data_IF_682516546579
#
_entry.id   IF_682516546579
#
_cell.length_a   1.000
_cell.length_b   1.000
_cell.length_c   1.000
_cell.angle_alpha   90.00
_cell.angle_beta   90.00
_cell.angle_gamma   90.00
#
_symmetry.space_group_name_H-M   'P 1'
#
loop_
_entity.id
_entity.type
_entity.pdbx_description
1 polymer ?
#
# COMPACT_ATOMS: atom_id res chain seq x y z
N UNK A 1 -17.69 -15.31 4.83
CA UNK A 1 -16.95 -14.11 4.21
C UNK A 1 -16.11 -13.36 4.99
N UNK A 2 -14.52 -13.62 5.29
CA UNK A 2 -13.60 -12.68 5.74
C UNK A 2 -14.38 -11.11 5.45
N UNK A 3 -14.64 -10.63 6.85
CA UNK A 3 -15.04 -9.11 6.64
C UNK A 3 -14.12 -8.74 6.48
N UNK A 4 -13.38 -7.97 5.46
CA UNK A 4 -12.52 -7.13 4.91
C UNK A 4 -12.32 -5.71 6.22
N UNK A 5 -11.49 -5.78 6.76
CA UNK A 5 -11.37 -4.97 7.83
C UNK A 5 -11.36 -3.64 7.31
N UNK A 6 -10.97 -3.12 6.02
CA UNK A 6 -10.63 -1.71 5.47
C UNK A 6 -11.22 -1.82 4.15
N UNK A 7 -11.81 -1.15 3.14
CA UNK A 7 -12.42 -1.06 2.04
C UNK A 7 -11.09 -0.45 0.75
N UNK A 8 -10.92 -0.99 -0.31
CA UNK A 8 -10.02 -0.22 -1.36
C UNK A 8 -9.72 1.30 -1.37
N UNK A 9 -11.38 1.69 -1.45
CA UNK A 9 -11.32 3.28 -0.64
C UNK A 9 -10.67 3.65 0.35
N UNK A 10 -10.96 3.12 1.64
CA UNK A 10 -10.59 3.34 3.21
C UNK A 10 -8.72 3.15 2.69
N UNK A 11 -7.98 1.79 2.18
CA UNK A 11 -6.90 2.35 2.06
C UNK A 11 -6.03 3.15 0.45
N UNK A 12 -7.14 3.63 0.03
CA UNK A 12 -6.66 4.45 -0.55
C UNK A 12 -6.37 6.00 -0.06
N UNK A 13 -7.59 5.93 0.63
CA UNK A 13 -7.20 7.51 1.56
C UNK A 13 -6.09 7.21 2.92
N UNK A 14 -5.73 6.35 3.13
CA UNK A 14 -4.70 5.75 4.08
C UNK A 14 -3.34 6.00 2.98
N UNK A 15 -3.21 5.94 1.90
CA UNK A 15 -2.02 5.94 1.10
C UNK A 15 -2.22 7.62 1.05
N UNK A 16 -3.07 8.37 0.71
CA UNK A 16 -3.40 9.70 0.60
C UNK A 16 -2.63 10.46 1.65
N UNK A 17 -3.50 10.31 2.65
CA UNK A 17 -3.14 10.69 4.44
C UNK A 17 -1.33 10.13 4.20
N UNK A 18 -0.73 9.02 4.01
CA UNK A 18 0.52 9.34 4.15
C UNK A 18 1.28 10.06 3.19
N UNK A 19 1.24 9.90 1.89
CA UNK A 19 1.79 10.77 0.95
C UNK A 19 1.98 12.49 1.77
N UNK A 20 0.82 13.07 2.02
CA UNK A 20 0.26 14.19 2.45
C UNK A 20 1.22 14.85 3.96
N UNK A 21 1.03 13.41 4.58
CA UNK A 21 2.39 13.60 5.98
C UNK A 21 3.76 13.21 6.06
N UNK A 22 4.57 13.02 4.85
CA UNK A 22 5.32 12.78 5.04
C UNK A 22 5.47 13.70 3.73
N UNK A 23 5.36 14.63 3.01
CA UNK A 23 5.79 15.81 2.32
C UNK A 23 5.61 17.18 3.44
N UNK A 24 4.49 17.07 4.12
CA UNK A 24 4.88 17.82 5.26
C UNK A 24 5.73 17.74 6.10
N UNK A 25 6.20 16.71 6.42
CA UNK A 25 7.23 15.88 7.27
C UNK A 25 8.60 16.39 6.71
N UNK A 26 8.49 16.78 5.70
CA UNK A 26 10.03 16.79 5.00
C UNK A 26 10.51 17.88 5.14
N UNK A 27 9.62 19.25 5.07
CA UNK A 27 9.62 20.62 5.80
C UNK A 27 10.50 20.95 7.35
N UNK A 28 10.71 20.04 7.69
CA UNK A 28 11.66 19.98 9.48
C UNK A 28 11.92 18.46 9.78
N UNK A 29 13.61 18.64 9.41
CA UNK A 29 14.46 17.26 9.87
C UNK A 29 14.05 16.89 11.59
N UNK A 30 13.57 15.64 11.26
CA UNK A 30 13.51 14.64 12.06
C UNK A 30 12.14 14.57 12.97
N UNK A 31 10.72 14.31 12.14
CA UNK A 31 9.83 13.77 12.79
C UNK A 31 9.83 13.04 13.38
N UNK A 32 9.25 12.54 14.83
CA UNK A 32 9.93 11.36 15.66
C UNK A 32 8.16 10.12 14.54
N UNK A 33 8.87 8.62 14.25
CA UNK A 33 8.07 7.70 14.08
C UNK A 33 6.47 7.79 14.37
N UNK A 34 6.63 8.20 16.30
CA UNK A 34 5.35 8.54 16.57
C UNK A 34 4.39 9.29 15.90
N UNK A 35 5.20 10.85 15.94
CA UNK A 35 4.45 11.83 15.10
C UNK A 35 4.06 11.73 13.97
N UNK A 36 4.95 11.06 13.32
CA UNK A 36 4.59 10.88 11.83
C UNK A 36 3.26 9.90 11.80
N UNK A 37 2.83 9.52 12.58
CA UNK A 37 1.54 8.53 12.58
C UNK A 37 0.18 9.20 13.00
N UNK A 38 0.79 9.95 13.94
CA UNK A 38 -0.33 11.04 14.69
C UNK A 38 -0.50 12.41 13.31
N UNK A 39 0.03 12.30 12.93
CA UNK A 39 -0.31 12.90 11.72
C UNK A 39 -0.53 12.78 10.73
N UNK A 40 -0.33 11.47 10.43
CA UNK A 40 -1.15 10.60 9.34
C UNK A 40 -2.83 9.90 9.99
N UNK A 41 -2.86 9.67 10.97
CA UNK A 41 -4.16 9.57 11.65
C UNK A 41 -4.92 11.23 11.32
N UNK A 42 -4.47 11.79 12.01
CA UNK A 42 -5.40 13.12 11.63
C UNK A 42 -5.65 13.70 9.78
N UNK A 43 -4.85 13.09 9.03
CA UNK A 43 -4.91 13.60 7.84
C UNK A 43 -6.18 12.57 7.03
N UNK A 44 -5.76 11.08 7.76
CA UNK A 44 -6.67 9.84 7.39
C UNK A 44 -8.29 10.62 8.01
N UNK A 45 -8.48 11.01 9.09
CA UNK A 45 -9.71 11.79 9.55
C UNK A 45 -10.43 12.35 8.76
N UNK A 46 -9.19 13.46 8.21
CA UNK A 46 -9.64 14.76 7.25
C UNK A 46 -10.49 14.10 6.20
N UNK A 47 -9.62 13.15 5.31
CA UNK A 47 -10.04 12.51 3.72
C UNK A 47 -11.23 11.73 3.33
N UNK A 48 -11.25 10.83 4.92
CA UNK A 48 -12.06 9.51 5.22
C UNK A 48 -13.47 10.35 5.10
N UNK A 49 -14.28 9.66 4.19
CA UNK A 49 -15.97 10.14 3.87
C UNK A 49 -16.53 10.16 5.27
N UNK A 50 -17.72 10.99 5.15
CA UNK A 50 -18.29 10.74 6.34
C UNK A 50 -18.70 9.34 6.60
N UNK A 51 -18.97 8.84 7.98
CA UNK A 51 -19.35 7.77 8.55
C UNK A 51 -18.11 6.44 7.81
N UNK A 52 -16.91 6.96 7.98
CA UNK A 52 -15.85 6.09 7.98
C UNK A 52 -15.45 6.30 9.59
N UNK A 53 -15.12 4.87 10.48
CA UNK A 53 -15.08 4.56 11.79
C UNK A 53 -13.72 5.33 12.01
N UNK A 54 -13.82 5.63 13.11
CA UNK A 54 -12.17 6.18 13.82
C UNK A 54 -11.44 4.74 13.91
N UNK A 55 -10.28 5.22 13.23
CA UNK A 55 -8.79 4.37 13.34
C UNK A 55 -7.49 5.30 14.54
N UNK A 56 -7.03 3.92 14.79
CA UNK A 56 -6.44 4.74 16.04
C UNK A 56 -4.77 4.39 14.84
N UNK A 57 -4.00 5.46 15.17
CA UNK A 57 -2.34 5.72 14.44
C UNK A 57 -1.83 3.99 14.64
N UNK A 58 -1.71 3.12 15.46
CA UNK A 58 -1.69 1.54 15.50
C UNK A 58 -2.53 0.81 14.65
N UNK A 59 -3.57 1.13 14.25
CA UNK A 59 -4.17 0.54 13.92
C UNK A 59 -3.60 0.87 12.07
N UNK A 60 -3.61 1.90 11.59
CA UNK A 60 -2.98 2.70 10.41
C UNK A 60 -1.72 1.86 9.95
N UNK A 61 -0.84 2.17 11.04
CA UNK A 61 0.29 1.90 10.69
C UNK A 61 0.26 0.12 10.17
N UNK A 62 -0.32 -0.45 11.11
CA UNK A 62 -0.50 -2.21 10.76
C UNK A 62 -1.09 -2.21 9.56
N UNK A 63 -2.28 -1.48 9.31
CA UNK A 63 -2.71 -1.65 7.72
C UNK A 63 -1.80 -1.65 7.06
N UNK A 64 -1.30 0.00 6.70
CA UNK A 64 -0.10 0.48 6.07
C UNK A 64 0.93 -0.08 5.50
N UNK A 65 1.49 -1.06 6.81
CA UNK A 65 2.59 -1.86 6.66
C UNK A 65 2.13 -3.40 5.73
N UNK A 66 0.94 -3.67 5.52
CA UNK A 66 0.77 -4.37 4.73
C UNK A 66 0.88 -3.72 3.38
N UNK A 67 0.19 -2.59 3.00
CA UNK A 67 0.38 -2.28 2.00
C UNK A 67 1.67 -2.20 1.11
N UNK A 68 2.10 -1.52 2.19
CA UNK A 68 4.07 -0.86 1.36
C UNK A 68 4.76 -2.68 1.30
N UNK A 69 4.51 -3.26 2.09
CA UNK A 69 4.89 -4.53 1.76
C UNK A 69 4.43 -5.46 0.25
N UNK A 70 3.18 -5.27 0.22
CA UNK A 70 2.81 -5.58 -1.22
C UNK A 70 2.92 -4.86 -2.45
N UNK A 71 2.86 -3.15 -2.24
CA UNK A 71 3.58 -2.15 -3.27
C UNK A 71 5.24 -2.84 -3.54
N UNK A 72 6.04 -3.07 -2.38
CA UNK A 72 7.21 -3.13 -2.96
C UNK A 72 7.54 -4.43 -3.38
N UNK A 73 7.05 -5.51 -3.63
CA UNK A 73 6.81 -6.41 -4.03
C UNK A 73 6.77 -6.88 -5.28
N UNK A 74 4.91 -5.61 -5.79
CA UNK A 74 4.40 -5.40 -6.81
C UNK A 74 5.90 -4.54 -7.82
N UNK A 75 6.20 -3.25 -6.83
CA UNK A 75 7.61 -2.69 -8.35
C UNK A 75 8.80 -3.25 -8.42
N UNK A 76 8.78 -4.63 -6.93
CA UNK A 76 10.25 -5.42 -7.63
C UNK A 76 9.94 -6.41 -8.32
N UNK A 77 8.98 -7.12 -9.07
CA UNK A 77 8.63 -7.59 -9.87
C UNK A 77 8.11 -6.94 -11.24
N UNK A 78 7.76 -5.56 -11.49
CA UNK A 78 7.86 -4.70 -12.30
C UNK A 78 8.99 -4.21 -12.83
N UNK A 79 9.91 -4.04 -11.93
CA UNK A 79 11.55 -3.50 -12.24
C UNK A 79 12.41 -5.11 -13.10
N UNK A 80 11.73 -5.63 -12.28
CA UNK A 80 12.75 -7.09 -13.11
C UNK A 80 12.15 -7.28 -14.78
N UNK A 81 10.90 -7.15 -14.49
CA UNK A 81 10.40 -7.44 -16.25
C UNK A 81 11.08 -6.22 -17.20
N UNK A 82 10.38 -4.50 -16.43
CA UNK A 82 11.51 -3.60 -17.14
C UNK A 82 12.75 -3.54 -17.59
N UNK A 83 13.66 -4.47 -16.55
CA UNK A 83 15.15 -4.46 -17.17
C UNK A 83 15.30 -5.72 -18.24
N UNK A 84 14.87 -6.65 -17.88
CA UNK A 84 14.32 -7.99 -19.03
C UNK A 84 13.73 -7.24 -20.44
N UNK A 85 13.52 -6.16 -20.91
CA UNK A 85 13.06 -5.04 -21.78
C UNK A 85 13.40 -6.19 -23.31
N UNK A 86 12.23 -7.07 -23.54
CA UNK A 86 12.52 -7.61 -24.95
C UNK A 86 12.12 -6.67 -25.96
N UNK A 87 12.57 -5.87 -26.71
CA UNK A 87 11.88 -5.30 -27.94
C UNK A 87 10.77 -5.47 -28.58
N UNK A 88 9.96 -4.24 -28.52
CA UNK A 88 8.70 -4.30 -28.87
C UNK A 88 7.22 -4.12 -27.55
N UNK A 89 7.94 -4.34 -26.66
CA UNK A 89 7.08 -4.32 -25.22
C UNK A 89 6.78 -2.63 -24.66
N UNK A 90 5.54 -2.13 -24.76
CA UNK A 90 5.40 -0.84 -24.35
C UNK A 90 5.16 -1.13 -22.47
N UNK A 91 5.13 0.02 -21.85
CA UNK A 91 5.17 0.35 -20.54
C UNK A 91 3.82 -0.62 -20.12
N UNK A 92 2.91 -0.42 -20.72
CA UNK A 92 1.42 -0.92 -20.61
C UNK A 92 1.66 -3.06 -20.57
N UNK A 93 2.06 -3.32 -21.43
CA UNK A 93 2.88 -4.45 -21.44
C UNK A 93 3.30 -5.27 -20.36
N UNK A 94 4.03 -4.33 -19.74
CA UNK A 94 5.04 -4.56 -18.62
C UNK A 94 4.25 -4.46 -17.47
N UNK A 95 3.24 -3.33 -17.48
CA UNK A 95 2.41 -3.56 -16.25
C UNK A 95 1.56 -4.56 -16.43
N UNK A 96 0.55 -5.03 -17.53
CA UNK A 96 0.27 -6.60 -17.38
C UNK A 96 0.46 -7.31 -16.97
N UNK A 97 2.04 -7.76 -17.23
CA UNK A 97 3.28 -9.12 -16.58
C UNK A 97 2.87 -9.01 -15.69
N UNK A 98 3.63 -7.60 -14.83
CA UNK A 98 4.18 -7.57 -13.61
C UNK A 98 2.62 -7.89 -12.52
N UNK A 99 1.30 -7.70 -13.29
CA UNK A 99 -0.11 -7.78 -12.31
C UNK A 99 -0.11 -9.27 -12.48
N UNK A 100 -0.49 -9.67 -13.82
CA UNK A 100 0.02 -11.44 -13.65
C UNK A 100 0.73 -12.33 -13.03
N UNK A 101 2.07 -11.91 -12.85
CA UNK A 101 3.02 -12.62 -11.72
C UNK A 101 2.40 -12.34 -10.13
N UNK A 102 2.10 -11.07 -9.90
CA UNK A 102 1.83 -10.70 -8.69
C UNK A 102 0.80 -12.09 -8.38
N UNK A 103 -0.56 -11.57 -8.65
CA UNK A 103 -1.32 -12.55 -8.77
C UNK A 103 -1.18 -13.68 -8.71
N UNK A 104 -0.34 -14.40 -9.26
CA UNK A 104 0.40 -15.83 -9.41
C UNK A 104 0.85 -16.36 -7.92
N UNK A 105 1.75 -14.85 -7.65
CA UNK A 105 2.30 -15.26 -6.02
C UNK A 105 1.28 -15.29 -4.92
N UNK A 106 0.32 -14.11 -4.83
CA UNK A 106 -0.95 -13.72 -4.07
C UNK A 106 -1.66 -15.52 -4.07
N UNK A 107 -1.89 -16.57 -5.15
CA UNK A 107 -2.81 -17.31 -4.64
C UNK A 107 -1.81 -18.24 -4.16
N UNK A 108 -0.73 -18.27 -4.97
CA UNK A 108 0.47 -19.46 -3.98
C UNK A 108 0.80 -19.41 -2.93
N UNK A 109 0.40 -17.96 -2.04
CA UNK A 109 0.82 -17.72 -0.65
C UNK A 109 -0.43 -18.33 0.36
N UNK A 110 -1.72 -17.71 -0.44
CA UNK A 110 -2.71 -17.96 0.09
C UNK A 110 -3.17 -20.01 0.44
N UNK A 111 -2.47 -20.65 -0.85
CA UNK A 111 -2.56 -21.84 -0.49
C UNK A 111 -1.41 -22.49 0.65
N UNK A 112 -0.35 -22.28 0.69
CA UNK A 112 0.26 -22.20 1.62
C UNK A 112 -0.09 -21.90 3.02
N UNK A 113 -0.72 -20.87 3.41
CA UNK A 113 -1.03 -20.29 4.63
C UNK A 113 -2.51 -21.20 5.28
N UNK A 114 -3.32 -22.23 3.94
CA UNK A 114 -3.88 -23.10 4.62
C UNK A 114 -3.45 -24.18 5.04
N UNK A 115 -2.53 -24.70 4.75
CA UNK A 115 -1.79 -26.04 5.04
C UNK A 115 -1.11 -25.78 6.20
N UNK A 116 -0.78 -24.94 7.07
CA UNK A 116 0.13 -25.05 8.33
C UNK A 116 -1.11 -25.01 9.38
#
# INVERSE_FOLDING_TARGET
MSRKWMTDDENLTLCKAWVSASENAASGTGMKYTALWEAISAAFKTLAPAGTPDRSARSLETKFSLIKHDTAKFSGLYAQILDLKQSGTNLDDIEAAALRLYSKLQEKNDVKGKKA
#
